data_IF_398606847587
#
_entry.id   IF_398606847587
#
_cell.length_a   1.000
_cell.length_b   1.000
_cell.length_c   1.000
_cell.angle_alpha   90.00
_cell.angle_beta   90.00
_cell.angle_gamma   90.00
#
_symmetry.space_group_name_H-M   'P 1'
#
loop_
_entity.id
_entity.type
_entity.pdbx_description
1 polymer ?
#
# COMPACT_ATOMS: atom_id res chain seq x y z
N UNK A 1 -34.15 -22.26 -13.88
CA UNK A 1 -33.10 -20.87 -12.51
C UNK A 1 -32.47 -19.85 -13.35
N UNK A 2 -32.27 -18.75 -12.71
CA UNK A 2 -31.68 -17.95 -12.92
C UNK A 2 -30.15 -18.34 -11.98
N UNK A 3 -29.09 -17.81 -13.52
CA UNK A 3 -27.43 -18.16 -12.37
C UNK A 3 -27.44 -17.40 -11.28
N UNK A 4 -28.29 -15.74 -11.46
CA UNK A 4 -27.89 -15.18 -9.91
C UNK A 4 -28.64 -16.26 -8.44
N UNK A 5 -29.47 -16.92 -9.20
CA UNK A 5 -30.38 -17.93 -7.40
C UNK A 5 -29.13 -18.86 -7.58
N UNK A 6 -29.24 -19.14 -8.18
CA UNK A 6 -28.01 -20.61 -8.06
C UNK A 6 -26.91 -20.27 -7.34
N UNK A 7 -25.83 -18.97 -7.73
CA UNK A 7 -24.78 -18.81 -7.36
C UNK A 7 -25.10 -17.89 -5.94
N UNK A 8 -26.05 -17.69 -5.55
CA UNK A 8 -26.62 -17.51 -4.31
C UNK A 8 -26.72 -18.77 -3.26
N UNK A 9 -27.38 -19.50 -3.49
CA UNK A 9 -27.62 -20.90 -3.08
C UNK A 9 -26.63 -21.18 -2.69
N UNK A 10 -25.56 -21.31 -3.64
CA UNK A 10 -24.13 -21.75 -3.53
C UNK A 10 -23.35 -20.93 -2.33
N UNK A 11 -23.20 -19.96 -2.40
CA UNK A 11 -22.55 -18.75 -1.42
C UNK A 11 -23.46 -18.65 0.02
N UNK A 12 -24.71 -19.17 -0.50
CA UNK A 12 -25.31 -19.25 1.28
C UNK A 12 -24.32 -19.40 2.37
N UNK A 13 -23.72 -20.72 2.21
CA UNK A 13 -22.67 -21.62 3.26
C UNK A 13 -21.71 -20.47 3.86
N UNK A 14 -21.57 -20.28 3.08
CA UNK A 14 -20.17 -18.94 3.61
C UNK A 14 -20.71 -17.59 3.65
N UNK A 15 -21.75 -17.24 3.25
CA UNK A 15 -22.47 -15.84 4.35
C UNK A 15 -23.03 -16.12 5.56
N UNK A 16 -23.35 -17.17 5.53
CA UNK A 16 -24.01 -17.83 7.18
C UNK A 16 -22.79 -18.13 7.82
N UNK A 17 -21.49 -18.57 7.53
CA UNK A 17 -20.74 -18.49 8.26
C UNK A 17 -19.61 -17.04 8.62
N UNK A 18 -19.44 -16.29 7.61
CA UNK A 18 -19.30 -15.04 7.91
C UNK A 18 -20.22 -14.49 9.04
N UNK A 19 -21.57 -14.27 8.83
CA UNK A 19 -22.12 -13.32 9.69
C UNK A 19 -22.13 -14.22 11.04
N UNK A 20 -21.61 -15.23 11.21
CA UNK A 20 -21.63 -15.99 12.81
C UNK A 20 -20.10 -15.55 13.11
N UNK A 21 -19.37 -15.45 12.62
CA UNK A 21 -17.86 -15.04 13.10
C UNK A 21 -17.12 -13.98 12.87
N UNK A 22 -17.69 -12.82 11.96
CA UNK A 22 -17.36 -11.74 11.20
C UNK A 22 -18.45 -10.87 11.54
N UNK A 23 -17.84 -9.82 11.16
CA UNK A 23 -18.63 -8.34 11.43
C UNK A 23 -20.19 -9.15 10.00
N UNK A 24 -21.33 -8.58 10.52
CA UNK A 24 -22.60 -9.71 9.86
C UNK A 24 -23.36 -8.38 8.79
N UNK A 25 -22.92 -7.46 9.10
CA UNK A 25 -22.96 -6.25 8.32
C UNK A 25 -22.20 -6.31 6.89
N UNK A 26 -20.72 -6.60 7.16
CA UNK A 26 -20.72 -6.92 5.93
C UNK A 26 -20.68 -8.14 5.53
N UNK A 27 -20.24 -9.12 6.37
CA UNK A 27 -21.22 -10.36 5.35
C UNK A 27 -22.50 -10.40 4.60
N UNK A 28 -23.15 -9.72 4.98
CA UNK A 28 -24.54 -9.29 4.47
C UNK A 28 -24.07 -8.75 2.87
N UNK A 29 -23.34 -7.37 3.73
CA UNK A 29 -22.71 -6.81 1.77
C UNK A 29 -22.33 -7.60 0.86
N UNK A 30 -21.38 -8.59 1.64
CA UNK A 30 -20.68 -9.23 0.23
C UNK A 30 -21.87 -10.33 -0.77
N UNK A 31 -22.34 -10.90 0.66
CA UNK A 31 -23.87 -11.49 0.06
C UNK A 31 -25.10 -11.16 -1.17
N UNK A 32 -25.28 -9.94 -0.51
CA UNK A 32 -26.06 -8.92 -1.33
C UNK A 32 -25.28 -8.55 -2.68
N UNK A 33 -24.60 -8.17 -2.45
CA UNK A 33 -23.23 -8.19 -4.18
C UNK A 33 -23.57 -8.97 -4.89
N UNK A 34 -24.00 -9.69 -4.52
CA UNK A 34 -24.33 -10.90 -5.36
C UNK A 34 -25.44 -11.03 -6.48
N UNK A 35 -26.82 -10.41 -5.92
CA UNK A 35 -27.79 -9.90 -6.75
C UNK A 35 -27.53 -9.29 -7.75
N UNK A 36 -26.11 -8.62 -7.94
CA UNK A 36 -26.27 -7.51 -9.25
C UNK A 36 -25.47 -8.43 -10.45
N UNK A 37 -26.30 -8.50 -11.26
CA UNK A 37 -26.38 -9.39 -12.50
C UNK A 37 -25.19 -8.13 -13.44
N UNK A 38 -25.35 -7.22 -13.18
CA UNK A 38 -24.76 -6.40 -13.97
C UNK A 38 -23.26 -6.22 -13.59
N UNK A 39 -23.13 -6.90 -12.64
CA UNK A 39 -21.38 -6.22 -12.23
C UNK A 39 -20.20 -6.64 -13.20
N UNK A 40 -19.70 -5.94 -13.51
CA UNK A 40 -18.69 -5.59 -14.59
C UNK A 40 -17.50 -6.59 -14.26
N UNK A 41 -17.18 -6.92 -13.46
CA UNK A 41 -16.15 -7.55 -12.41
C UNK A 41 -14.59 -6.24 -12.76
N UNK A 42 -13.81 -6.99 -12.11
CA UNK A 42 -12.57 -6.11 -12.66
C UNK A 42 -11.93 -5.51 -13.95
N UNK A 43 -12.28 -4.03 -13.91
CA UNK A 43 -12.31 -3.93 -14.96
C UNK A 43 -10.90 -2.48 -15.12
N UNK A 44 -9.70 -2.59 -15.04
CA UNK A 44 -8.85 -2.11 -15.23
C UNK A 44 -8.65 -0.76 -16.13
N UNK A 45 -8.36 0.78 -16.10
CA UNK A 45 -8.46 1.52 -16.52
C UNK A 45 -6.75 2.06 -16.75
N UNK A 46 -5.71 2.53 -17.47
CA UNK A 46 -4.43 3.14 -17.50
C UNK A 46 -4.28 4.32 -17.61
N UNK A 47 -4.03 5.15 -17.52
CA UNK A 47 -3.80 6.42 -18.36
C UNK A 47 -2.32 6.34 -18.51
N UNK A 48 -1.37 5.78 -18.48
CA UNK A 48 -0.27 5.43 -18.33
C UNK A 48 0.12 4.61 -19.83
N UNK A 49 1.24 4.55 -20.61
CA UNK A 49 1.67 3.46 -20.95
C UNK A 49 2.29 2.70 -19.84
N UNK A 50 2.13 1.07 -20.40
CA UNK A 50 2.61 0.52 -19.04
C UNK A 50 4.42 -0.54 -19.48
N UNK A 51 4.66 0.11 -20.87
CA UNK A 51 5.59 -0.39 -21.22
C UNK A 51 6.67 0.60 -21.76
N UNK A 52 6.04 1.85 -21.23
CA UNK A 52 7.37 2.70 -21.16
C UNK A 52 7.93 2.12 -19.87
N UNK A 53 8.94 2.23 -19.94
CA UNK A 53 9.94 2.65 -19.01
C UNK A 53 10.80 4.01 -18.71
N UNK A 54 10.44 4.79 -17.71
CA UNK A 54 10.70 6.02 -17.23
C UNK A 54 12.19 6.09 -16.59
N UNK A 55 12.34 5.36 -16.16
CA UNK A 55 13.73 4.60 -15.76
C UNK A 55 14.57 4.13 -16.83
N UNK A 56 14.42 3.73 -17.58
CA UNK A 56 15.44 3.44 -18.66
C UNK A 56 16.51 4.28 -19.04
N UNK A 57 16.76 5.26 -19.49
CA UNK A 57 17.82 6.74 -19.48
C UNK A 57 18.89 6.34 -17.69
N UNK A 58 17.92 6.24 -16.44
CA UNK A 58 19.21 6.22 -15.98
C UNK A 58 19.37 4.60 -15.32
N UNK A 59 18.57 3.71 -15.63
CA UNK A 59 19.37 2.75 -16.12
C UNK A 59 20.91 2.12 -17.02
N UNK A 60 20.30 2.98 -17.94
CA UNK A 60 21.33 2.97 -18.67
C UNK A 60 23.05 3.68 -18.26
N UNK A 61 22.61 4.32 -17.40
CA UNK A 61 24.00 5.34 -16.96
C UNK A 61 24.97 4.02 -16.20
N UNK A 62 24.41 2.86 -15.86
CA UNK A 62 25.17 1.19 -15.22
C UNK A 62 24.80 2.16 -13.38
N UNK A 63 24.84 3.14 -13.24
CA UNK A 63 24.44 3.78 -11.86
C UNK A 63 23.05 3.11 -10.81
N UNK A 64 23.36 2.54 -9.71
CA UNK A 64 22.00 2.00 -8.98
C UNK A 64 22.26 2.78 -7.83
N UNK A 65 21.16 3.36 -7.61
CA UNK A 65 21.16 4.15 -6.38
C UNK A 65 20.59 3.14 -5.45
N UNK A 66 21.52 3.07 -3.89
CA UNK A 66 20.93 2.38 -3.17
C UNK A 66 19.25 2.62 -2.22
N UNK A 67 18.68 1.31 -2.16
CA UNK A 67 17.41 1.43 -1.40
C UNK A 67 17.81 0.66 -0.03
N UNK A 68 17.34 1.18 0.66
CA UNK A 68 16.83 0.15 2.41
C UNK A 68 15.77 -0.29 1.93
N UNK A 69 16.06 -2.18 2.03
CA UNK A 69 15.04 -2.99 1.86
C UNK A 69 14.70 -2.90 3.52
N UNK A 70 14.09 -2.13 4.59
CA UNK A 70 14.05 -2.15 5.60
C UNK A 70 12.34 -3.33 6.39
N UNK A 71 13.05 -3.82 6.77
CA UNK A 71 12.35 -4.99 7.80
C UNK A 71 13.04 -5.08 9.30
N UNK A 72 12.02 -6.11 10.08
CA UNK A 72 12.04 -6.20 11.55
C UNK A 72 11.65 -7.64 11.94
N UNK A 73 11.65 -8.23 12.80
CA UNK A 73 11.63 -9.11 12.94
C UNK A 73 9.92 -9.78 12.74
N UNK A 74 9.67 -10.50 11.87
CA UNK A 74 8.16 -10.94 11.72
C UNK A 74 7.38 -10.26 10.55
N UNK A 75 8.64 -9.29 9.73
CA UNK A 75 8.19 -8.87 8.24
C UNK A 75 8.27 -10.01 7.29
N UNK A 76 7.76 -9.84 6.26
CA UNK A 76 7.27 -11.28 5.28
C UNK A 76 7.44 -10.99 4.14
N UNK A 77 7.35 -9.33 3.72
CA UNK A 77 7.42 -9.03 2.46
C UNK A 77 8.61 -8.71 1.76
N UNK A 78 9.53 -8.37 2.16
CA UNK A 78 10.76 -7.96 1.72
C UNK A 78 11.33 -8.22 0.73
N UNK A 79 11.29 -9.28 0.35
CA UNK A 79 11.96 -10.23 -0.86
C UNK A 79 11.35 -9.67 -2.55
N UNK A 80 9.87 -9.60 -2.53
CA UNK A 80 9.24 -9.11 -3.66
C UNK A 80 9.39 -7.60 -3.73
N UNK A 81 9.15 -7.08 -2.36
CA UNK A 81 9.65 -5.81 -2.52
C UNK A 81 11.34 -5.34 -3.32
N UNK A 82 12.32 -5.81 -2.67
CA UNK A 82 13.46 -5.83 -3.15
C UNK A 82 13.74 -6.37 -4.77
N UNK A 83 12.80 -7.60 -5.26
CA UNK A 83 12.84 -7.86 -6.72
C UNK A 83 11.79 -6.85 -7.20
N UNK A 84 10.91 -5.53 -6.92
CA UNK A 84 10.40 -4.92 -7.82
C UNK A 84 11.49 -3.36 -7.42
N UNK A 85 11.91 -3.44 -6.73
CA UNK A 85 12.79 -2.10 -7.01
C UNK A 85 14.56 -2.28 -7.67
N UNK A 86 14.64 -3.63 -7.26
CA UNK A 86 16.27 -4.25 -8.06
C UNK A 86 15.45 -3.82 -9.87
N UNK A 87 14.03 -4.22 -10.10
CA UNK A 87 14.07 -4.34 -11.76
C UNK A 87 13.46 -3.16 -12.10
N UNK A 88 13.16 -2.29 -11.17
CA UNK A 88 13.64 -0.71 -11.45
C UNK A 88 14.97 -0.23 -11.33
N UNK A 89 15.98 -0.99 -11.12
CA UNK A 89 17.26 -0.75 -11.76
C UNK A 89 18.10 0.28 -9.98
N UNK A 90 17.52 -0.60 -9.04
CA UNK A 90 18.21 -0.12 -7.67
C UNK A 90 19.05 -1.18 -7.25
N UNK A 91 20.09 -0.71 -5.93
CA UNK A 91 21.08 -1.70 -5.15
C UNK A 91 20.29 -1.61 -4.17
N UNK A 92 19.60 -3.16 -4.39
CA UNK A 92 18.56 -3.01 -2.97
C UNK A 92 19.61 -3.84 -1.81
N UNK A 93 19.92 -3.07 -0.73
CA UNK A 93 20.45 -3.49 0.60
C UNK A 93 19.19 -4.15 1.63
N UNK A 94 19.49 -5.34 2.10
CA UNK A 94 18.74 -5.85 3.12
C UNK A 94 19.28 -5.28 4.61
N UNK A 95 18.19 -4.45 5.31
CA UNK A 95 18.58 -3.86 6.19
C UNK A 95 17.72 -3.96 7.27
N UNK A 96 18.02 -4.19 8.36
CA UNK A 96 17.24 -5.39 9.55
C UNK A 96 17.36 -3.89 10.71
N UNK A 97 16.23 -3.75 11.25
CA UNK A 97 16.41 -2.82 12.48
C UNK A 97 17.33 -3.15 13.20
N UNK A 98 17.84 -4.47 13.88
CA UNK A 98 18.83 -5.00 14.33
C UNK A 98 20.32 -3.91 14.22
N UNK A 99 20.61 -3.96 12.55
CA UNK A 99 21.94 -3.18 12.03
C UNK A 99 21.58 -1.63 12.29
N UNK A 100 20.31 -1.07 12.23
CA UNK A 100 20.20 0.12 12.32
C UNK A 100 20.39 0.64 14.12
N UNK A 101 19.93 -0.04 14.88
CA UNK A 101 19.66 -0.20 16.21
C UNK A 101 21.26 -0.23 16.92
N UNK A 102 22.06 -1.37 16.04
CA UNK A 102 23.51 -1.24 16.58
C UNK A 102 24.83 -0.67 15.90
N UNK A 103 23.96 0.30 14.62
CA UNK A 103 25.04 0.87 14.17
C UNK A 103 25.68 0.63 12.82
N UNK A 104 25.63 -0.93 12.83
CA UNK A 104 26.05 -1.23 11.63
C UNK A 104 25.91 -0.69 10.24
N UNK A 105 24.36 -0.23 10.30
CA UNK A 105 24.00 0.53 9.01
C UNK A 105 23.66 2.02 9.10
N UNK A 106 24.50 2.65 7.88
CA UNK A 106 23.91 4.43 8.42
C UNK A 106 23.16 4.37 7.27
N UNK A 107 21.77 5.35 7.22
CA UNK A 107 20.66 5.28 6.49
C UNK A 107 20.86 6.68 5.79
N UNK A 108 22.16 7.32 6.02
CA UNK A 108 22.71 8.43 5.06
C UNK A 108 23.06 7.85 3.83
N UNK A 109 23.70 6.61 3.73
CA UNK A 109 24.08 5.50 2.32
C UNK A 109 23.15 5.68 1.55
N UNK A 110 21.69 6.15 1.61
CA UNK A 110 20.71 5.30 1.00
C UNK A 110 19.71 6.57 0.14
N UNK A 111 19.39 6.53 -1.23
CA UNK A 111 18.91 7.12 -1.75
C UNK A 111 17.12 7.58 -1.56
N UNK A 112 16.84 6.10 -0.77
CA UNK A 112 15.52 5.48 -0.30
C UNK A 112 15.73 4.93 0.61
N UNK A 113 14.50 4.72 1.23
CA UNK A 113 14.03 3.31 2.19
C UNK A 113 12.88 2.69 1.81
N UNK A 114 12.36 1.56 1.84
CA UNK A 114 11.27 0.48 1.83
C UNK A 114 10.74 -0.27 2.93
N UNK A 115 9.62 0.74 3.37
CA UNK A 115 9.35 -0.32 4.98
C UNK A 115 8.63 -1.33 4.44
N UNK A 116 9.34 -2.82 4.46
CA UNK A 116 8.17 -3.70 3.96
C UNK A 116 7.03 -4.26 4.40
N UNK A 117 6.02 -5.15 4.19
CA UNK A 117 4.83 -5.72 4.31
C UNK A 117 5.10 -7.04 5.65
N UNK A 118 4.25 -7.48 6.01
CA UNK A 118 4.27 -8.57 7.39
C UNK A 118 3.53 -8.12 8.51
N UNK A 119 3.87 -9.38 9.60
CA UNK A 119 3.29 -9.31 10.89
C UNK A 119 5.06 -9.05 12.04
N UNK A 120 5.21 -7.61 12.13
CA UNK A 120 5.93 -7.49 12.89
C UNK A 120 5.90 -7.44 14.18
N UNK A 121 6.56 -8.19 15.26
CA UNK A 121 6.36 -8.49 15.94
C UNK A 121 4.97 -9.31 16.27
N UNK A 122 4.15 -10.20 15.57
CA UNK A 122 3.22 -10.45 15.54
C UNK A 122 1.85 -9.38 15.34
N UNK A 123 1.67 -8.30 15.06
CA UNK A 123 1.58 -6.99 15.01
C UNK A 123 0.57 -7.14 17.18
N UNK A 124 0.88 -7.79 17.72
CA UNK A 124 0.85 -7.15 18.55
C UNK A 124 1.37 -6.30 19.44
N UNK A 125 0.41 -5.23 20.70
CA UNK A 125 0.35 -3.83 21.16
C UNK A 125 -0.28 -3.17 20.13
N UNK A 126 -0.61 -3.79 18.75
CA UNK A 126 -0.97 -3.21 17.43
C UNK A 126 -0.49 -2.96 16.39
N UNK A 127 -1.13 -3.51 15.02
CA UNK A 127 0.38 -3.46 13.86
C UNK A 127 1.01 -2.61 13.51
N UNK A 128 2.45 -2.76 13.31
CA UNK A 128 3.16 -1.71 12.84
C UNK A 128 3.41 -0.96 14.57
N UNK A 129 3.38 -1.27 15.39
CA UNK A 129 3.60 -0.57 16.54
C UNK A 129 4.72 -0.93 17.16
N UNK A 130 4.80 -1.66 17.63
CA UNK A 130 6.14 -2.39 17.96
C UNK A 130 7.43 -2.03 17.22
N UNK A 131 7.60 -2.02 15.63
CA UNK A 131 8.37 -1.20 15.41
C UNK A 131 8.70 -0.21 15.03
N UNK A 132 7.36 0.84 15.12
CA UNK A 132 7.35 1.91 15.02
C UNK A 132 8.34 2.60 16.54
N UNK A 133 7.67 1.96 17.62
CA UNK A 133 8.12 2.56 19.17
C UNK A 133 9.54 2.01 19.54
N UNK A 134 10.20 0.68 18.67
CA UNK A 134 11.42 0.60 18.91
C UNK A 134 12.14 1.47 18.33
N UNK A 135 11.89 1.96 16.84
CA UNK A 135 12.43 3.10 16.60
C UNK A 135 12.62 4.59 17.92
N UNK A 136 11.51 5.05 17.80
CA UNK A 136 11.62 6.02 18.89
C UNK A 136 11.96 6.11 20.08
N UNK A 137 11.81 4.99 20.54
CA UNK A 137 12.37 4.70 22.25
C UNK A 137 14.05 4.60 22.02
N UNK A 138 14.29 4.17 20.95
CA UNK A 138 15.83 4.47 21.16
C UNK A 138 16.84 5.56 20.35
N UNK A 139 17.55 6.07 21.12
CA UNK A 139 17.57 7.68 21.04
C UNK A 139 18.63 7.39 19.19
N UNK A 140 19.55 6.16 19.03
CA UNK A 140 20.44 6.23 18.17
C UNK A 140 19.79 5.99 17.20
N UNK A 141 18.51 4.85 16.87
CA UNK A 141 17.35 4.78 16.04
C UNK A 141 16.95 5.94 15.18
N UNK A 142 16.07 6.55 16.53
CA UNK A 142 15.34 7.94 16.32
C UNK A 142 15.78 8.62 15.05
N UNK A 143 16.92 9.08 16.08
CA UNK A 143 18.07 9.98 15.48
C UNK A 143 18.37 9.79 13.83
N UNK A 144 18.66 8.40 13.32
CA UNK A 144 19.02 8.10 12.10
C UNK A 144 18.09 8.03 11.56
N UNK A 145 16.86 8.06 12.01
CA UNK A 145 15.36 7.82 10.96
C UNK A 145 15.12 9.60 10.92
N UNK A 146 14.90 10.27 11.89
CA UNK A 146 14.76 11.74 11.16
C UNK A 146 15.45 11.98 10.71
N UNK A 147 16.85 11.90 10.79
CA UNK A 147 17.84 12.73 9.91
C UNK A 147 17.57 12.57 8.57
N UNK A 148 17.25 10.91 8.07
CA UNK A 148 16.70 10.39 6.95
C UNK A 148 15.60 11.21 6.48
N UNK A 149 14.30 11.35 7.67
CA UNK A 149 13.63 12.15 6.74
C UNK A 149 13.05 13.57 6.21
N UNK A 150 14.50 14.31 7.05
CA UNK A 150 14.66 15.80 7.01
C UNK A 150 15.05 16.01 5.85
N UNK A 151 16.20 15.07 5.24
CA UNK A 151 16.85 15.07 4.23
C UNK A 151 15.50 15.48 2.90
N UNK A 152 16.55 16.38 1.93
CA UNK A 152 15.53 16.49 0.68
C UNK A 152 15.65 15.79 -0.54
N UNK A 153 16.74 15.54 -0.31
CA UNK A 153 17.19 14.25 -1.63
C UNK A 153 16.76 12.47 -0.78
N UNK A 154 16.24 12.83 0.10
CA UNK A 154 15.87 11.08 0.31
C UNK A 154 13.95 10.76 0.02
N UNK A 155 14.13 9.66 -0.50
CA UNK A 155 12.43 9.29 -0.48
C UNK A 155 11.62 8.35 0.52
N UNK A 156 10.64 7.89 0.69
CA UNK A 156 10.37 6.47 1.50
C UNK A 156 9.08 6.02 0.95
N UNK A 157 8.56 4.85 1.01
CA UNK A 157 7.83 3.79 0.46
C UNK A 157 7.30 2.98 1.81
N UNK A 158 6.18 3.43 2.47
CA UNK A 158 5.53 2.08 3.73
C UNK A 158 4.47 1.34 3.36
N UNK A 159 5.25 -0.24 3.25
CA UNK A 159 3.45 -0.70 2.30
C UNK A 159 3.76 -1.89 3.82
N UNK A 160 1.63 -1.70 3.65
CA UNK A 160 0.92 -2.84 4.62
C UNK A 160 1.55 -2.25 6.02
N UNK A 161 2.32 -3.36 6.51
CA UNK A 161 2.98 -3.19 7.85
C UNK A 161 3.98 -1.97 7.69
N UNK A 162 4.40 -1.55 6.85
CA UNK A 162 5.68 -0.77 6.47
C UNK A 162 4.68 0.99 6.43
N UNK A 163 3.53 0.30 6.11
CA UNK A 163 2.51 2.13 6.46
C UNK A 163 2.48 2.00 7.36
N UNK A 164 1.36 0.99 8.16
CA UNK A 164 1.37 1.29 9.83
C UNK A 164 2.47 1.69 10.58
N UNK A 165 3.61 1.19 10.24
CA UNK A 165 5.03 1.92 11.10
C UNK A 165 5.05 3.23 10.68
N UNK A 166 5.07 3.27 9.71
CA UNK A 166 5.85 4.77 9.39
C UNK A 166 4.62 5.76 9.59
N UNK A 167 3.16 5.42 9.50
CA UNK A 167 2.27 6.19 10.64
C UNK A 167 2.25 6.28 12.04
N UNK A 168 3.09 5.24 12.47
CA UNK A 168 3.67 4.85 13.69
C UNK A 168 4.69 6.23 14.26
N UNK A 169 4.94 6.60 12.99
CA UNK A 169 6.26 7.23 13.02
C UNK A 169 6.08 8.63 12.61
N UNK A 170 4.73 9.47 12.39
CA UNK A 170 4.28 10.73 11.88
C UNK A 170 5.29 11.98 12.57
N UNK A 171 4.96 11.90 13.38
CA UNK A 171 6.00 12.69 14.26
C UNK A 171 7.06 13.06 13.88
N UNK A 172 8.08 12.33 13.28
CA UNK A 172 9.37 12.76 13.15
C UNK A 172 9.47 12.09 11.63
N UNK A 173 8.09 12.32 10.55
CA UNK A 173 8.31 12.66 9.40
C UNK A 173 7.99 13.96 9.05
N UNK A 174 8.08 14.81 8.18
CA UNK A 174 7.72 16.29 7.81
C UNK A 174 6.80 15.77 6.98
N UNK A 175 5.30 16.71 6.97
CA UNK A 175 4.26 16.75 6.16
C UNK A 175 3.40 15.56 6.47
N UNK A 176 3.46 14.92 7.28
CA UNK A 176 2.02 13.91 7.65
C UNK A 176 0.79 14.33 8.95
N UNK A 177 0.75 15.37 8.83
CA UNK A 177 -0.11 16.31 9.70
C UNK A 177 -1.49 15.46 9.38
N UNK A 178 -1.78 15.37 8.47
CA UNK A 178 -3.11 14.23 7.94
C UNK A 178 -3.00 12.94 8.04
N UNK A 179 -1.71 12.35 8.20
CA UNK A 179 -2.05 10.77 8.40
C UNK A 179 -2.35 10.18 9.34
N UNK A 180 -3.52 9.21 8.88
CA UNK A 180 -3.95 8.78 10.35
C UNK A 180 -3.58 7.49 10.50
N UNK A 181 -4.02 6.81 11.78
CA UNK A 181 -3.78 5.31 12.17
C UNK A 181 -4.51 4.43 11.23
N UNK A 182 -3.33 3.61 11.68
CA UNK A 182 -4.41 2.03 10.40
C UNK A 182 -4.55 0.88 11.92
N UNK A 183 -6.19 0.71 11.86
CA UNK A 183 -6.78 -0.31 12.63
C UNK A 183 -7.61 -1.13 12.29
N UNK A 184 -8.03 -2.08 13.14
CA UNK A 184 -8.73 -3.59 12.66
C UNK A 184 -9.53 -3.09 12.01
N UNK A 185 -10.18 -3.91 10.93
CA UNK A 185 -10.78 -4.06 9.52
C UNK A 185 -12.11 -3.62 10.44
N UNK A 186 -13.38 -3.14 9.67
CA UNK A 186 -14.66 -2.98 10.16
C UNK A 186 -15.05 -4.89 9.91
N UNK A 187 -14.59 -5.43 9.10
CA UNK A 187 -15.18 -6.89 8.70
C UNK A 187 -14.71 -7.34 10.61
N UNK A 188 -13.89 -7.15 11.23
CA UNK A 188 -13.20 -7.92 12.10
C UNK A 188 -12.35 -9.00 11.68
N UNK A 189 -12.12 -9.09 10.58
CA UNK A 189 -11.34 -10.22 9.69
C UNK A 189 -10.14 -9.44 9.22
N UNK A 190 -9.07 -10.73 9.05
CA UNK A 190 -8.06 -10.76 7.90
C UNK A 190 -8.74 -10.57 6.53
N UNK A 191 -8.18 -9.70 5.60
CA UNK A 191 -9.01 -9.93 4.27
C UNK A 191 -7.63 -10.02 3.43
N UNK A 192 -7.57 -10.98 2.45
CA UNK A 192 -6.79 -11.18 1.55
C UNK A 192 -7.36 -11.28 0.25
N UNK A 193 -7.28 -10.19 -0.58
CA UNK A 193 -8.08 -9.71 -1.75
C UNK A 193 -7.79 -9.49 -2.58
N UNK A 194 -8.12 -9.22 -4.30
CA UNK A 194 -7.93 -8.98 -5.16
C UNK A 194 -8.52 -7.53 -5.08
N UNK A 195 -8.37 -5.95 -5.20
CA UNK A 195 -8.79 -5.37 -4.70
C UNK A 195 -9.03 -4.02 -6.31
N UNK A 196 -10.08 -3.49 -6.45
CA UNK A 196 -9.75 -2.34 -7.30
C UNK A 196 -9.61 -0.77 -6.42
N UNK A 197 -8.56 -0.22 -6.96
CA UNK A 197 -8.39 0.94 -6.35
C UNK A 197 -8.04 2.03 -7.31
N UNK A 198 -8.82 3.41 -7.68
CA UNK A 198 -8.00 4.49 -8.34
C UNK A 198 -6.57 5.19 -8.00
N UNK A 199 -5.90 5.30 -8.51
CA UNK A 199 -4.84 6.67 -8.34
C UNK A 199 -5.40 8.18 -7.88
N UNK A 200 -5.30 8.83 -7.20
CA UNK A 200 -5.95 9.87 -7.12
C UNK A 200 -4.63 11.37 -7.34
N UNK A 201 -4.52 12.25 -8.18
CA UNK A 201 -3.64 13.01 -7.92
C UNK A 201 -3.30 13.52 -6.53
N UNK A 202 -1.72 13.78 -6.49
CA UNK A 202 -1.41 13.99 -5.41
C UNK A 202 0.14 14.29 -5.39
N UNK A 203 0.77 15.04 -4.56
CA UNK A 203 2.50 15.23 -4.34
C UNK A 203 3.03 14.09 -4.69
N UNK A 204 2.81 12.83 -4.43
CA UNK A 204 3.39 11.36 -4.16
C UNK A 204 4.55 11.17 -5.60
N UNK A 205 5.74 11.25 -5.20
CA UNK A 205 6.85 11.52 -6.60
C UNK A 205 6.73 9.87 -6.88
N UNK A 206 6.06 9.28 -6.28
CA UNK A 206 5.87 7.97 -6.42
C UNK A 206 4.80 7.25 -7.59
N UNK A 207 3.90 7.81 -7.31
CA UNK A 207 2.84 7.94 -8.19
C UNK A 207 2.64 8.65 -9.17
N UNK A 208 3.81 9.84 -9.83
CA UNK A 208 3.64 10.42 -10.99
C UNK A 208 3.52 9.82 -12.64
N UNK A 209 2.24 10.46 -12.96
CA UNK A 209 1.45 9.97 -14.10
C UNK A 209 0.85 8.60 -14.13
N UNK A 210 0.71 8.37 -12.90
CA UNK A 210 -0.34 7.58 -12.50
C UNK A 210 -1.85 7.64 -12.76
N UNK A 211 -2.39 8.97 -11.99
CA UNK A 211 -3.60 9.61 -11.53
C UNK A 211 -4.49 9.27 -12.51
N UNK A 212 -5.76 9.03 -12.28
CA UNK A 212 -6.77 8.59 -13.09
C UNK A 212 -7.23 7.30 -13.52
N UNK A 213 -5.85 6.47 -13.05
CA UNK A 213 -5.76 4.92 -13.34
C UNK A 213 -6.70 3.88 -12.66
N UNK A 214 -7.44 3.28 -12.75
CA UNK A 214 -8.49 2.48 -12.09
C UNK A 214 -7.17 1.12 -12.00
N UNK A 215 -7.21 0.82 -11.04
CA UNK A 215 -6.09 -0.28 -11.04
C UNK A 215 -6.13 -1.69 -9.89
N UNK A 216 -6.59 -3.01 -10.16
CA UNK A 216 -7.01 -4.27 -9.32
C UNK A 216 -4.74 -4.21 -8.74
N UNK A 217 -5.27 -4.61 -6.81
CA UNK A 217 -3.93 -4.14 -6.83
C UNK A 217 -4.50 -5.81 -5.35
N UNK A 218 -3.38 -6.31 -4.97
CA UNK A 218 -3.03 -7.06 -3.77
C UNK A 218 -3.69 -7.04 -2.16
N UNK A 219 -4.05 -6.92 -2.03
CA UNK A 219 -4.59 -6.57 -0.21
C UNK A 219 -4.26 -7.78 0.41
N UNK A 220 -3.75 -7.78 1.80
CA UNK A 220 -3.59 -8.94 2.46
C UNK A 220 -2.95 -8.10 4.15
N UNK A 221 -4.60 -7.71 4.42
CA UNK A 221 -4.21 -7.09 6.04
C UNK A 221 -5.14 -7.71 6.81
N UNK A 222 -5.45 -7.72 8.18
CA UNK A 222 -6.16 -7.29 9.22
C UNK A 222 -6.37 -6.12 9.83
N UNK A 223 -5.12 -5.05 10.17
CA UNK A 223 -5.46 -3.85 10.56
C UNK A 223 -5.21 -2.58 9.61
N UNK A 224 -5.90 -2.72 8.59
CA UNK A 224 -5.72 -1.29 7.55
C UNK A 224 -7.20 0.19 7.21
N UNK A 225 -7.75 -0.31 7.86
CA UNK A 225 -8.70 1.16 8.52
C UNK A 225 -8.21 1.54 9.01
N UNK A 226 -7.90 2.87 7.62
CA UNK A 226 -7.57 4.62 8.25
C UNK A 226 -8.42 5.16 9.04
N UNK A 227 -8.29 5.30 10.58
CA UNK A 227 -8.19 6.03 11.45
C UNK A 227 -7.96 7.19 11.66
N UNK A 228 -8.51 8.44 11.36
CA UNK A 228 -8.27 9.72 11.48
C UNK A 228 -8.71 10.30 13.22
N UNK A 229 -7.75 10.75 13.56
CA UNK A 229 -8.27 11.98 14.95
C UNK A 229 -9.24 12.52 14.87
N UNK A 230 -9.76 13.22 14.08
CA UNK A 230 -10.86 14.13 13.91
C UNK A 230 -11.91 13.29 12.71
N UNK A 231 -12.94 13.81 13.27
CA UNK A 231 -14.57 13.38 12.30
C UNK A 231 -14.36 13.68 10.62
N UNK A 232 -14.16 14.83 11.19
CA UNK A 232 -13.28 15.34 9.09
C UNK A 232 -11.77 14.97 8.75
N UNK A 233 -11.14 14.44 9.55
CA UNK A 233 -9.76 14.37 9.11
C UNK A 233 -9.26 13.62 7.41
N UNK A 234 -10.27 12.88 7.65
CA UNK A 234 -10.81 11.93 6.15
C UNK A 234 -10.50 13.23 5.18
N UNK A 235 -11.90 13.79 5.16
CA UNK A 235 -11.90 15.07 4.36
C UNK A 235 -10.88 16.26 3.94
N UNK A 236 -9.95 16.41 5.29
CA UNK A 236 -9.28 17.09 5.41
C UNK A 236 -7.84 16.60 4.65
N UNK A 237 -7.99 15.24 4.98
CA UNK A 237 -6.94 14.71 3.58
C UNK A 237 -6.85 14.59 2.24
N UNK A 238 -8.00 14.97 1.90
CA UNK A 238 -8.56 14.55 0.29
C UNK A 238 -8.49 16.17 0.17
N UNK A 239 -9.25 16.78 0.64
CA UNK A 239 -9.06 18.56 -0.26
C UNK A 239 -7.44 18.86 0.03
N UNK A 240 -6.98 18.34 0.94
CA UNK A 240 -5.12 18.94 0.92
C UNK A 240 -4.67 18.55 -0.06
N UNK A 241 -4.91 17.37 -1.22
CA UNK A 241 -4.21 16.29 -2.10
C UNK A 241 -3.45 15.56 -1.31
N UNK A 242 -3.20 14.96 0.05
CA UNK A 242 -2.76 14.07 0.01
C UNK A 242 -3.00 13.02 0.40
N UNK A 243 -4.12 11.95 -0.29
CA UNK A 243 -4.57 10.84 -0.79
C UNK A 243 -4.03 10.25 -1.80
N UNK A 244 -3.20 9.13 -1.91
CA UNK A 244 -3.25 9.00 -3.07
C UNK A 244 -3.42 7.50 -3.65
N UNK A 245 -4.47 6.95 -3.07
CA UNK A 245 -5.31 5.67 -3.31
C UNK A 245 -6.61 5.98 -2.90
N UNK A 246 -7.43 5.62 -3.46
CA UNK A 246 -9.10 4.98 -2.53
C UNK A 246 -9.75 3.56 -3.86
N UNK A 247 -10.00 2.95 -2.77
CA UNK A 247 -11.14 2.12 -2.82
C UNK A 247 -12.07 1.93 -3.81
N UNK A 248 -12.41 1.48 -5.28
CA UNK A 248 -13.21 1.32 -5.82
C UNK A 248 -14.09 0.17 -5.88
N UNK A 249 -15.69 0.40 -6.08
CA UNK A 249 -16.51 -0.60 -6.67
C UNK A 249 -15.71 -0.63 -8.25
N UNK A 250 -16.78 -1.85 -8.75
CA UNK A 250 -16.23 -2.38 -10.29
C UNK A 250 -16.50 -1.76 -11.81
N UNK A 251 -17.67 -0.65 -11.04
CA UNK A 251 -17.99 0.67 -12.16
C UNK A 251 -17.41 1.69 -11.55
N UNK A 252 -16.24 1.59 -10.91
CA UNK A 252 -15.03 2.49 -10.42
C UNK A 252 -15.80 3.64 -10.03
N UNK A 253 -16.61 3.56 -9.25
CA UNK A 253 -17.40 4.82 -8.20
C UNK A 253 -16.61 4.56 -6.97
N UNK A 254 -16.11 5.27 -6.19
CA UNK A 254 -15.61 5.20 -4.67
C UNK A 254 -16.64 4.74 -3.68
N UNK A 255 -15.97 3.58 -2.87
CA UNK A 255 -16.75 2.87 -1.97
C UNK A 255 -16.55 2.32 -0.83
N UNK A 256 -17.00 2.61 0.05
CA UNK A 256 -17.04 2.49 1.45
C UNK A 256 -17.47 0.97 1.62
N UNK A 257 -18.05 0.47 0.82
CA UNK A 257 -18.75 -1.12 0.56
C UNK A 257 -17.88 -2.14 0.77
N UNK A 258 -18.43 -3.27 1.43
CA UNK A 258 -17.47 -4.46 1.80
C UNK A 258 -18.05 -5.90 0.26
N UNK A 259 -17.35 -5.89 -0.01
CA UNK A 259 -15.53 -6.27 0.05
C UNK A 259 -14.46 -5.02 -0.87
N UNK A 260 -15.57 -4.57 -1.66
CA UNK A 260 -14.80 -3.83 -2.46
C UNK A 260 -13.89 -2.48 -2.08
N UNK A 261 -14.44 -2.31 -0.66
CA UNK A 261 -13.42 -1.89 0.17
C UNK A 261 -13.40 -2.23 1.16
N UNK A 262 -11.85 -3.64 1.53
CA UNK A 262 -12.26 -4.53 2.65
C UNK A 262 -12.06 -3.92 4.00
N UNK A 263 -11.76 -2.83 3.90
CA UNK A 263 -11.22 -2.73 6.07
C UNK A 263 -12.47 -1.46 6.22
N UNK A 264 -13.06 -0.79 5.48
CA UNK A 264 -14.12 0.05 5.99
C UNK A 264 -13.27 1.44 6.24
N UNK A 265 -12.00 1.58 5.53
CA UNK A 265 -11.39 2.82 5.70
C UNK A 265 -12.46 4.31 5.02
N UNK A 266 -12.88 5.09 5.67
CA UNK A 266 -13.61 6.15 5.49
C UNK A 266 -12.68 7.13 3.71
N UNK A 267 -13.88 6.95 3.32
CA UNK A 267 -13.79 7.67 1.33
C UNK A 267 -12.79 6.91 0.67
N UNK A 268 -12.88 5.41 1.19
CA UNK A 268 -12.41 4.66 0.51
C UNK A 268 -10.68 4.75 0.63
N UNK A 269 -10.13 5.28 1.42
CA UNK A 269 -8.81 5.69 1.64
C UNK A 269 -7.90 4.70 1.96
N UNK A 270 -6.63 4.48 1.44
CA UNK A 270 -5.80 2.79 1.34
C UNK A 270 -4.37 3.81 1.14
N UNK A 271 -4.27 5.04 0.50
CA UNK A 271 -3.03 5.59 0.53
C UNK A 271 -3.21 6.80 0.65
N UNK A 272 -1.36 7.28 1.23
CA UNK A 272 -1.60 8.67 1.23
C UNK A 272 0.07 9.08 1.80
N UNK A 273 0.14 10.43 1.02
CA UNK A 273 1.46 10.71 1.09
C UNK A 273 1.78 11.83 1.63
N UNK A 274 3.22 12.20 2.01
CA UNK A 274 3.84 13.97 2.72
C UNK A 274 3.64 14.92 1.82
N UNK A 275 2.90 15.97 2.54
CA UNK A 275 3.23 17.51 1.75
C UNK A 275 3.92 17.34 0.65
N UNK A 276 4.96 17.07 0.31
CA UNK A 276 6.25 17.14 -0.16
C UNK A 276 6.49 16.32 -0.94
N UNK A 277 5.64 14.97 -1.25
CA UNK A 277 5.26 13.82 -2.20
C UNK A 277 6.68 12.96 -1.92
N UNK A 278 7.46 13.43 -0.83
CA UNK A 278 8.68 12.35 -0.96
C UNK A 278 8.18 10.80 0.17
N UNK A 279 7.41 11.06 0.73
CA UNK A 279 6.98 10.04 1.90
C UNK A 279 5.77 9.21 1.19
N UNK A 280 5.40 7.78 0.31
CA UNK A 280 4.00 7.57 0.24
C UNK A 280 4.05 6.21 1.19
N UNK A 281 3.10 5.89 1.60
CA UNK A 281 2.51 5.09 2.72
C UNK A 281 1.00 4.46 2.19
N UNK A 282 1.07 3.12 2.32
CA UNK A 282 0.15 1.79 1.22
C UNK A 282 -0.34 1.53 1.79
N UNK A 283 -1.88 0.44 2.10
CA UNK A 283 -1.94 -0.55 2.91
C UNK A 283 -1.74 -1.75 1.78
N UNK A 284 -2.57 -1.26 0.62
CA UNK A 284 -2.55 -2.54 -0.37
C UNK A 284 -0.89 -2.91 -1.12
N UNK A 285 -0.54 -3.91 -2.15
CA UNK A 285 0.77 -4.66 -1.61
C UNK A 285 0.81 -4.57 -3.21
N UNK A 286 1.50 -3.23 -3.50
CA UNK A 286 1.96 -2.98 -5.09
C UNK A 286 3.50 -3.80 -5.82
N UNK A 287 3.76 -4.28 -4.61
CA UNK A 287 5.39 -5.31 -5.09
C UNK A 287 5.06 -6.44 -5.44
N UNK A 288 3.71 -6.69 -4.46
CA UNK A 288 3.49 -8.42 -4.99
C UNK A 288 2.72 -8.80 -6.63
N UNK A 289 2.36 -7.26 -7.34
CA UNK A 289 1.77 -7.46 -8.51
C UNK A 289 2.02 -6.59 -9.57
N UNK A 290 3.53 -6.29 -9.51
CA UNK A 290 4.17 -5.30 -10.03
C UNK A 290 4.55 -6.35 -11.61
N UNK A 291 4.60 -7.66 -11.93
CA UNK A 291 4.35 -8.36 -12.70
C UNK A 291 3.00 -9.04 -13.21
N UNK A 292 2.88 -8.87 -14.35
CA UNK A 292 1.51 -9.28 -14.93
C UNK A 292 1.17 -10.33 -14.06
N UNK A 293 1.69 -11.68 -14.51
CA UNK A 293 1.56 -13.38 -14.27
C UNK A 293 1.54 -13.22 -13.00
N UNK A 294 1.75 -12.06 -11.69
CA UNK A 294 1.38 -11.99 -10.64
C UNK A 294 -0.11 -12.00 -10.23
N UNK A 295 -0.90 -11.33 -10.47
CA UNK A 295 -2.31 -10.64 -10.22
C UNK A 295 -2.91 -11.80 -10.79
N UNK A 296 -3.75 -11.70 -9.78
CA UNK A 296 -4.96 -13.03 -10.10
C UNK A 296 -5.96 -13.32 -11.08
N UNK A 297 -5.96 -11.71 -11.52
CA UNK A 297 -6.41 -11.56 -12.86
C UNK A 297 -6.20 -10.46 -13.65
N UNK A 298 -6.02 -10.34 -14.35
CA UNK A 298 -5.55 -9.56 -15.61
C UNK A 298 -5.77 -9.10 -16.86
N UNK A 299 -5.93 -8.22 -17.75
CA UNK A 299 -6.52 -8.36 -19.04
C UNK A 299 -5.19 -9.09 -20.06
N UNK A 300 -5.87 -9.88 -21.19
CA UNK A 300 -4.79 -10.88 -22.19
C UNK A 300 -3.62 -9.95 -22.52
N UNK A 301 -3.82 -8.59 -22.73
CA UNK A 301 -2.85 -7.63 -23.56
C UNK A 301 -1.85 -7.05 -23.03
N UNK A 302 -1.23 -7.22 -21.58
CA UNK A 302 -0.46 -7.44 -20.87
C UNK A 302 0.54 -7.94 -20.89
N UNK A 303 1.40 -6.91 -21.42
CA UNK A 303 3.07 -8.13 -21.21
C UNK A 303 3.62 -8.32 -20.41
N UNK A 304 4.56 -8.37 -19.88
CA UNK A 304 5.54 -8.95 -18.47
C UNK A 304 5.26 -7.96 -17.52
N UNK A 305 5.19 -6.88 -17.34
CA UNK A 305 4.97 -5.97 -16.46
C UNK A 305 3.62 -5.38 -16.23
N UNK A 306 3.35 -5.47 -15.27
CA UNK A 306 2.11 -5.19 -14.28
C UNK A 306 1.91 -3.21 -14.26
N UNK A 307 0.47 -2.96 -13.76
CA UNK A 307 0.53 -1.11 -14.04
C UNK A 307 1.80 -0.70 -12.91
N UNK A 308 1.41 -1.64 -11.48
CA UNK A 308 2.26 -1.30 -10.65
C UNK A 308 3.91 -1.02 -10.80
N UNK A 309 4.71 -1.79 -11.84
CA UNK A 309 6.13 -1.66 -11.84
C UNK A 309 6.06 0.31 -12.30
N UNK A 310 5.50 0.74 -12.48
CA UNK A 310 5.10 2.19 -12.92
C UNK A 310 5.70 2.96 -11.62
N UNK A 311 4.82 2.46 -10.37
CA UNK A 311 5.18 2.84 -9.02
C UNK A 311 7.17 2.84 -8.80
N UNK A 312 7.97 1.82 -9.12
CA UNK A 312 9.01 1.70 -8.59
C UNK A 312 9.92 2.44 -8.93
N UNK A 313 9.01 2.35 -11.05
CA UNK A 313 10.54 3.35 -11.98
C UNK A 313 10.48 4.81 -11.49
N UNK A 314 9.07 5.47 -11.40
CA UNK A 314 9.28 6.59 -11.01
C UNK A 314 10.36 6.46 -9.19
N UNK A 315 10.38 5.62 -9.34
CA UNK A 315 11.08 6.08 -8.01
C UNK A 315 12.64 6.60 -8.05
N UNK A 316 12.86 5.13 -9.04
CA UNK A 316 14.59 5.27 -9.79
C UNK A 316 14.46 6.68 -10.66
N UNK A 317 13.36 7.76 -10.91
CA UNK A 317 13.45 8.65 -12.13
C UNK A 317 13.32 9.94 -11.39
N UNK A 318 13.26 9.55 -10.16
CA UNK A 318 13.10 11.16 -8.83
C UNK A 318 15.02 11.08 -8.49
N UNK A 319 15.55 10.01 -8.74
CA UNK A 319 17.27 9.98 -8.41
C UNK A 319 18.32 9.77 -8.95
N UNK A 320 17.60 9.72 -10.22
CA UNK A 320 18.52 9.46 -11.62
C UNK A 320 18.87 10.83 -12.05
#
# INVERSE_FOLDING_TARGET
EKRVDLHRAWSETSYRMQSLRDNAECAEQEFAALLDSDDPGTQPVITFDIEENPAAPMIATGVRPRVAILREQGVNGQLEMAAAFDAAGFDCRDVHMSDVIAGRTDLSGFSGLAACGGFSYGDVLGAGQGWAKSILFNAGARDAFSAFFERADSWGLGVCNGCQMMSGLKDIIPGTSHWPRFVRNTSEQFEARFSMVEVVSSPSLLLEGMAGSRLPISVAHGEGRAAFDHPDGAQQALDQNLVTLRFIDNYGAVTGQYPQNPNGSPLGITGLTTDDGRFTITMPHPERVFRTVQNSWHPDAWGEDGPWMRMFRNARKQVG
#
